data_IF_853701317532
#
_entry.id   IF_853701317532
#
_cell.length_a   1.000
_cell.length_b   1.000
_cell.length_c   1.000
_cell.angle_alpha   90.00
_cell.angle_beta   90.00
_cell.angle_gamma   90.00
#
_symmetry.space_group_name_H-M   'P 1'
#
loop_
_entity.id
_entity.type
_entity.pdbx_description
1 polymer ?
#
# COMPACT_ATOMS: atom_id res chain seq x y z
N UNK A 1 33.07 -16.81 -0.37
CA UNK A 1 32.43 -18.49 -0.55
C UNK A 1 31.54 -17.80 -1.19
N UNK A 2 30.37 -16.79 -1.22
CA UNK A 2 29.37 -16.52 -1.77
C UNK A 2 29.85 -16.27 -3.37
N UNK A 3 31.36 -15.65 -4.12
CA UNK A 3 31.57 -14.90 -4.81
C UNK A 3 31.93 -16.56 -6.38
N UNK A 4 32.06 -17.16 -5.30
CA UNK A 4 33.09 -18.49 -6.36
C UNK A 4 31.51 -19.35 -6.94
N UNK A 5 30.30 -19.31 -5.59
CA UNK A 5 28.59 -19.68 -6.58
C UNK A 5 28.05 -18.86 -7.32
N UNK A 6 28.43 -17.86 -7.39
CA UNK A 6 27.98 -16.93 -8.28
C UNK A 6 27.94 -17.23 -10.01
N UNK A 7 29.73 -17.06 -10.02
CA UNK A 7 30.13 -17.19 -11.08
C UNK A 7 30.33 -18.61 -11.44
N UNK A 8 30.28 -19.78 -10.66
CA UNK A 8 29.83 -20.81 -11.05
C UNK A 8 28.50 -21.07 -11.72
N UNK A 9 27.53 -20.21 -11.25
CA UNK A 9 26.34 -20.13 -11.51
C UNK A 9 25.83 -19.38 -12.73
N UNK A 10 26.92 -17.97 -13.07
CA UNK A 10 26.60 -17.72 -14.24
C UNK A 10 26.95 -18.07 -15.54
N UNK A 11 28.41 -19.31 -15.09
CA UNK A 11 29.27 -20.10 -16.79
C UNK A 11 28.23 -21.20 -16.36
N UNK A 12 27.29 -21.49 -16.02
CA UNK A 12 25.61 -22.76 -16.21
C UNK A 12 25.05 -21.97 -17.18
N UNK A 13 24.60 -20.87 -16.73
CA UNK A 13 23.76 -19.94 -17.75
C UNK A 13 24.11 -19.65 -18.74
N UNK A 14 25.47 -19.50 -19.03
CA UNK A 14 25.79 -19.19 -20.50
C UNK A 14 25.99 -20.52 -21.35
N UNK A 15 27.05 -21.11 -20.60
CA UNK A 15 26.54 -22.73 -21.53
C UNK A 15 25.22 -23.19 -21.94
N UNK A 16 23.96 -23.18 -21.26
CA UNK A 16 22.30 -23.49 -21.20
C UNK A 16 22.30 -22.32 -22.61
N UNK A 17 22.68 -20.97 -22.55
CA UNK A 17 22.09 -19.77 -23.74
C UNK A 17 22.95 -20.02 -24.68
N UNK A 18 24.64 -20.59 -24.88
CA UNK A 18 24.73 -20.87 -25.79
C UNK A 18 24.58 -22.49 -26.55
N UNK A 19 24.31 -23.24 -25.96
CA UNK A 19 23.66 -24.06 -26.38
C UNK A 19 22.08 -23.91 -27.18
N UNK A 20 21.13 -23.50 -26.37
CA UNK A 20 19.90 -22.63 -27.09
C UNK A 20 20.77 -22.06 -28.41
N UNK A 21 21.48 -20.74 -28.21
CA UNK A 21 21.70 -20.43 -29.66
C UNK A 21 21.93 -20.82 -30.56
N UNK A 22 23.08 -21.98 -30.17
CA UNK A 22 23.52 -22.96 -31.65
C UNK A 22 22.22 -23.62 -32.24
N UNK A 23 21.42 -24.50 -31.72
CA UNK A 23 20.21 -24.71 -31.45
C UNK A 23 19.31 -24.17 -32.73
N UNK A 24 18.68 -22.76 -32.32
CA UNK A 24 17.97 -22.02 -33.19
C UNK A 24 18.89 -21.52 -34.15
N UNK A 25 20.14 -21.50 -34.69
CA UNK A 25 20.83 -21.10 -35.54
C UNK A 25 20.97 -22.42 -36.52
N UNK A 26 20.66 -23.33 -36.22
CA UNK A 26 20.62 -25.02 -36.88
C UNK A 26 19.15 -25.26 -37.51
N UNK A 27 18.09 -24.29 -36.56
CA UNK A 27 17.00 -24.16 -37.66
C UNK A 27 16.67 -23.67 -38.44
N UNK A 28 15.41 -24.46 -39.41
CA UNK A 28 15.17 -23.90 -40.91
C UNK A 28 14.22 -22.65 -40.66
N UNK A 29 14.30 -21.49 -41.21
CA UNK A 29 13.60 -19.88 -41.18
C UNK A 29 12.59 -20.70 -40.67
N UNK A 30 11.26 -21.39 -41.53
CA UNK A 30 9.81 -21.78 -40.71
C UNK A 30 9.92 -22.30 -39.41
N UNK A 31 11.35 -23.19 -39.03
CA UNK A 31 10.66 -23.48 -37.71
C UNK A 31 11.21 -22.59 -35.98
N UNK A 32 12.29 -21.95 -36.80
CA UNK A 32 12.58 -20.56 -36.27
C UNK A 32 11.51 -20.06 -35.60
N UNK A 33 10.40 -19.42 -36.96
CA UNK A 33 9.16 -18.58 -36.22
C UNK A 33 8.52 -19.53 -35.69
N UNK A 34 8.17 -20.78 -36.15
CA UNK A 34 7.26 -21.08 -34.95
C UNK A 34 7.76 -21.17 -33.86
N UNK A 35 9.09 -21.66 -33.41
CA UNK A 35 9.78 -21.47 -32.06
C UNK A 35 9.76 -20.04 -31.38
N UNK A 36 9.57 -19.21 -32.05
CA UNK A 36 9.71 -18.00 -31.32
C UNK A 36 8.01 -17.54 -31.05
N UNK A 37 7.12 -17.95 -31.86
CA UNK A 37 5.73 -17.76 -31.89
C UNK A 37 5.46 -18.65 -30.09
N UNK A 38 5.99 -19.58 -30.02
CA UNK A 38 5.65 -20.52 -29.12
C UNK A 38 6.21 -19.89 -27.52
N UNK A 39 7.49 -19.35 -27.77
CA UNK A 39 8.52 -18.72 -26.76
C UNK A 39 7.56 -17.79 -26.50
N UNK A 40 7.09 -16.89 -27.32
CA UNK A 40 6.28 -15.14 -26.91
C UNK A 40 4.93 -15.88 -26.29
N UNK A 41 4.03 -16.79 -26.58
CA UNK A 41 3.09 -17.39 -25.80
C UNK A 41 3.26 -18.24 -24.50
N UNK A 42 4.33 -18.50 -24.31
CA UNK A 42 5.13 -19.00 -22.96
C UNK A 42 5.36 -17.76 -22.16
N UNK A 43 6.15 -16.88 -22.32
CA UNK A 43 6.01 -15.70 -21.93
C UNK A 43 4.78 -15.12 -21.50
N UNK A 44 3.78 -15.04 -22.69
CA UNK A 44 2.73 -14.28 -22.34
C UNK A 44 1.79 -15.32 -21.17
N UNK A 45 1.99 -16.46 -21.23
CA UNK A 45 1.42 -17.05 -20.15
C UNK A 45 1.53 -16.91 -18.97
N UNK A 46 3.10 -16.82 -18.86
CA UNK A 46 3.64 -16.40 -17.27
C UNK A 46 3.18 -15.08 -16.87
N UNK A 47 3.35 -14.65 -18.03
CA UNK A 47 3.00 -12.93 -17.29
C UNK A 47 1.57 -12.49 -16.96
N UNK A 48 0.28 -13.63 -17.52
CA UNK A 48 -0.68 -13.36 -17.07
C UNK A 48 -1.17 -13.68 -15.68
N UNK A 49 0.07 -14.94 -15.71
CA UNK A 49 -0.06 -15.92 -14.49
C UNK A 49 0.45 -15.77 -13.43
N UNK A 50 1.50 -14.21 -13.60
CA UNK A 50 2.21 -13.12 -12.53
C UNK A 50 1.00 -12.51 -12.36
N UNK A 51 0.15 -11.83 -13.16
CA UNK A 51 -0.73 -11.04 -12.55
C UNK A 51 -1.96 -11.41 -12.22
N UNK A 52 -2.73 -12.44 -12.53
CA UNK A 52 -3.49 -12.95 -12.07
C UNK A 52 -3.23 -13.62 -10.29
N UNK A 53 -2.21 -14.26 -10.23
CA UNK A 53 -1.65 -14.53 -8.92
C UNK A 53 -1.41 -13.24 -7.63
N UNK A 54 -1.57 -11.81 -7.91
CA UNK A 54 -1.75 -10.97 -7.43
C UNK A 54 -2.75 -10.28 -7.03
N UNK A 55 -4.07 -10.97 -7.80
CA UNK A 55 -5.55 -10.61 -7.86
C UNK A 55 -6.14 -11.56 -6.85
N UNK A 56 -5.91 -12.46 -6.80
CA UNK A 56 -6.36 -13.63 -6.22
C UNK A 56 -6.05 -13.98 -4.84
N UNK A 57 -4.71 -13.35 -4.33
CA UNK A 57 -4.15 -13.17 -3.02
C UNK A 57 -5.03 -11.79 -2.37
N UNK A 58 -5.10 -10.91 -3.43
CA UNK A 58 -6.25 -10.09 -2.37
C UNK A 58 -7.44 -10.24 -1.97
N UNK A 59 -8.17 -10.59 -2.82
CA UNK A 59 -9.45 -11.34 -2.77
C UNK A 59 -9.69 -12.15 -1.52
N UNK A 60 -8.84 -13.17 -0.97
CA UNK A 60 -9.17 -14.31 -0.17
C UNK A 60 -8.37 -13.64 1.17
N UNK A 61 -7.93 -12.73 1.25
CA UNK A 61 -7.35 -12.11 2.54
C UNK A 61 -8.05 -11.39 2.68
N UNK A 62 -8.83 -10.27 1.99
CA UNK A 62 -10.07 -9.40 2.15
C UNK A 62 -10.89 -9.87 2.84
N UNK A 63 -11.67 -10.55 3.00
CA UNK A 63 -12.96 -10.76 3.47
C UNK A 63 -13.03 -11.47 5.00
N UNK A 64 -11.42 -12.22 5.42
CA UNK A 64 -10.96 -12.12 6.70
C UNK A 64 -10.62 -11.36 7.42
N UNK A 65 -10.13 -9.97 6.84
CA UNK A 65 -9.82 -8.73 7.13
C UNK A 65 -10.49 -7.89 7.83
N UNK A 66 -11.83 -7.86 6.37
CA UNK A 66 -13.05 -6.92 6.62
C UNK A 66 -13.96 -7.23 8.19
N UNK A 67 -13.89 -8.38 8.49
CA UNK A 67 -14.52 -8.81 9.86
C UNK A 67 -13.29 -8.59 11.13
N UNK A 68 -12.51 -8.77 10.84
CA UNK A 68 -10.95 -8.34 12.33
C UNK A 68 -10.81 -6.96 12.19
N UNK A 69 -11.17 -6.48 11.03
CA UNK A 69 -10.18 -4.50 11.24
C UNK A 69 -12.15 -4.25 11.41
N UNK A 70 -13.18 -4.38 11.59
CA UNK A 70 -14.35 -3.93 11.61
C UNK A 70 -15.05 -3.32 13.03
N UNK A 71 -14.60 -4.38 13.60
CA UNK A 71 -15.31 -4.90 14.88
C UNK A 71 -15.56 -3.37 16.17
N UNK A 72 -14.83 -2.42 15.64
CA UNK A 72 -14.76 -1.00 16.24
C UNK A 72 -15.16 0.02 15.35
N UNK A 73 -14.45 -0.15 14.09
CA UNK A 73 -14.71 0.36 13.26
C UNK A 73 -16.24 0.56 12.22
N UNK A 74 -17.02 1.38 12.48
CA UNK A 74 -18.03 1.66 11.34
C UNK A 74 -17.81 2.15 10.14
N UNK A 75 -18.10 1.64 8.79
CA UNK A 75 -18.21 2.73 7.66
C UNK A 75 -19.29 3.93 8.04
N UNK A 76 -19.00 5.06 7.82
CA UNK A 76 -20.15 6.11 8.00
C UNK A 76 -19.51 7.19 6.43
N UNK A 77 -20.66 8.33 6.74
CA UNK A 77 -20.24 9.36 5.82
C UNK A 77 -18.74 9.96 5.16
N UNK A 78 -18.31 9.88 6.78
CA UNK A 78 -17.16 10.60 6.97
C UNK A 78 -15.82 10.03 7.53
N UNK A 79 -15.88 8.82 7.23
CA UNK A 79 -14.78 7.46 7.57
C UNK A 79 -15.39 6.69 6.66
N UNK A 80 -14.19 6.23 5.90
CA UNK A 80 -14.55 5.53 5.00
C UNK A 80 -12.97 4.49 4.53
N UNK A 81 -13.26 3.08 5.00
CA UNK A 81 -12.38 1.98 4.77
C UNK A 81 -11.98 1.79 3.47
N UNK A 82 -10.30 1.92 3.39
CA UNK A 82 -9.40 1.66 2.47
C UNK A 82 -9.14 0.11 1.90
N UNK A 83 -9.71 -0.20 0.83
CA UNK A 83 -9.54 -1.81 0.07
C UNK A 83 -8.04 -2.03 0.69
N UNK A 84 -7.55 -3.02 0.91
CA UNK A 84 -6.33 -3.27 0.89
C UNK A 84 -5.54 -3.78 -0.21
N UNK A 85 -4.39 -3.44 -0.69
CA UNK A 85 -3.58 -3.05 -1.94
C UNK A 85 -4.18 -1.38 -2.63
N UNK A 86 -4.74 -0.93 -2.06
CA UNK A 86 -5.41 0.59 -2.80
C UNK A 86 -4.67 2.02 -2.61
N UNK A 87 -4.34 1.75 -1.13
CA UNK A 87 -3.84 2.66 -0.01
C UNK A 87 -2.84 3.45 -1.67
N UNK A 88 -1.60 2.63 -1.95
CA UNK A 88 -0.80 3.45 -3.54
C UNK A 88 -1.43 4.25 -4.20
N UNK A 89 -2.47 3.40 -4.73
CA UNK A 89 -3.18 4.31 -5.65
C UNK A 89 -3.93 4.98 -5.53
N UNK A 90 -4.75 5.09 -4.33
CA UNK A 90 -5.56 6.41 -3.41
C UNK A 90 -4.59 7.28 -3.64
N UNK A 91 -3.29 7.41 -2.65
CA UNK A 91 -2.40 8.58 -2.58
C UNK A 91 -1.84 8.90 -3.90
N UNK A 92 -1.67 8.34 -5.19
CA UNK A 92 -1.34 8.90 -6.47
C UNK A 92 -2.51 9.08 -7.08
N UNK A 93 -3.57 8.76 -6.67
CA UNK A 93 -4.66 9.27 -7.63
C UNK A 93 -5.10 10.66 -7.22
N UNK A 94 -5.32 11.02 -5.50
CA UNK A 94 -6.48 11.77 -4.97
C UNK A 94 -5.80 13.29 -5.01
N UNK A 95 -6.01 14.23 -5.45
CA UNK A 95 -5.22 15.30 -5.16
C UNK A 95 -4.98 15.83 -3.18
N UNK A 96 -6.14 14.79 -2.33
CA UNK A 96 -5.69 15.32 -1.45
C UNK A 96 -6.36 14.28 -0.63
N UNK A 97 -5.85 13.59 0.58
CA UNK A 97 -5.91 12.19 0.94
C UNK A 97 -5.59 12.37 2.57
N UNK A 98 -6.71 12.20 3.49
CA UNK A 98 -6.48 12.08 4.92
C UNK A 98 -6.76 10.59 5.19
N UNK A 99 -5.75 10.01 5.68
CA UNK A 99 -5.65 8.51 5.87
C UNK A 99 -5.06 8.48 7.64
N UNK A 100 -5.93 7.51 8.63
CA UNK A 100 -5.94 7.22 9.50
C UNK A 100 -5.07 5.43 9.12
N UNK A 101 -4.16 5.65 9.92
CA UNK A 101 -3.58 4.50 10.00
C UNK A 101 -3.64 3.69 11.24
N UNK A 102 -3.60 2.49 11.12
CA UNK A 102 -4.02 2.01 12.96
C UNK A 102 -4.18 0.67 12.87
N UNK A 103 -3.49 -0.03 13.37
CA UNK A 103 -3.90 -1.52 14.16
C UNK A 103 -5.05 -2.02 14.87
N UNK A 104 -5.74 -3.26 14.44
CA UNK A 104 -6.46 -3.97 15.64
C UNK A 104 -6.14 -3.94 16.90
N UNK A 105 -4.75 -4.19 16.76
CA UNK A 105 -4.22 -4.58 18.07
C UNK A 105 -3.42 -3.74 19.01
N UNK A 106 -4.06 -1.80 18.02
CA UNK A 106 -3.36 -0.83 19.23
C UNK A 106 -4.15 -0.91 20.16
N UNK A 107 -3.76 -0.05 21.52
CA UNK A 107 -4.15 0.13 22.55
C UNK A 107 -5.44 0.61 22.44
N UNK A 108 -5.27 2.32 22.06
CA UNK A 108 -6.28 3.12 22.17
C UNK A 108 -7.53 2.50 20.38
N UNK A 109 -7.34 1.62 20.23
CA UNK A 109 -8.16 1.22 18.67
C UNK A 109 -9.96 1.71 18.90
N UNK A 110 -10.37 1.10 19.54
CA UNK A 110 -11.95 1.51 20.60
C UNK A 110 -12.25 2.65 20.77
N UNK A 111 -11.10 3.37 20.94
CA UNK A 111 -11.27 4.70 21.61
C UNK A 111 -10.99 5.38 20.82
N UNK A 112 -10.36 5.40 19.90
CA UNK A 112 -10.19 6.14 18.77
C UNK A 112 -11.60 6.12 18.24
N UNK A 113 -11.95 5.26 17.40
CA UNK A 113 -13.11 4.89 16.81
C UNK A 113 -14.62 5.48 17.64
N UNK A 114 -14.55 5.43 18.75
CA UNK A 114 -15.73 5.97 19.66
C UNK A 114 -15.55 7.70 19.41
N UNK A 115 -14.17 8.09 19.94
CA UNK A 115 -14.20 9.69 19.38
C UNK A 115 -14.41 10.13 18.17
N UNK A 116 -14.12 9.16 17.53
CA UNK A 116 -14.32 9.98 15.77
C UNK A 116 -15.82 9.75 15.51
N UNK A 117 -16.71 8.55 16.41
CA UNK A 117 -18.02 8.23 15.36
C UNK A 117 -18.83 9.49 16.80
N UNK A 118 -18.27 9.37 17.75
CA UNK A 118 -19.44 10.35 18.52
C UNK A 118 -19.28 12.14 18.49
N UNK A 119 -18.39 12.38 17.38
CA UNK A 119 -17.83 13.65 16.75
C UNK A 119 -17.89 13.45 15.40
N UNK A 120 -18.54 12.75 14.87
CA UNK A 120 -18.45 12.47 12.95
C UNK A 120 -18.87 13.85 12.45
N UNK A 121 -19.73 14.49 13.01
CA UNK A 121 -20.44 15.61 12.40
C UNK A 121 -19.47 17.03 12.09
N UNK A 122 -18.28 17.09 13.39
CA UNK A 122 -17.26 18.06 13.09
C UNK A 122 -16.49 17.55 12.39
N UNK A 123 -16.19 16.39 11.79
CA UNK A 123 -15.33 16.20 10.24
C UNK A 123 -15.71 16.94 9.34
N UNK A 124 -14.71 17.59 8.65
CA UNK A 124 -15.09 18.88 7.61
C UNK A 124 -14.77 18.23 6.32
N UNK A 125 -14.36 16.78 6.70
CA UNK A 125 -13.48 15.94 5.72
C UNK A 125 -13.87 14.32 5.24
N UNK A 126 -13.77 13.56 4.60
CA UNK A 126 -13.61 12.03 4.54
C UNK A 126 -12.70 12.01 5.32
N UNK A 127 -12.36 10.84 6.53
CA UNK A 127 -11.32 10.43 6.77
C UNK A 127 -11.14 8.56 6.26
N UNK A 128 -9.93 8.60 5.60
CA UNK A 128 -10.01 7.22 5.12
C UNK A 128 -9.02 6.24 6.52
N UNK A 129 -9.56 5.01 6.48
CA UNK A 129 -9.00 4.31 7.36
C UNK A 129 -7.97 2.70 6.68
N UNK A 130 -6.74 2.69 6.85
CA UNK A 130 -6.00 1.95 6.66
C UNK A 130 -5.15 1.22 7.82
N UNK A 131 -6.03 -0.17 8.08
CA UNK A 131 -5.75 -0.99 8.94
C UNK A 131 -4.57 -1.86 8.70
N UNK A 132 -3.62 -1.28 10.05
CA UNK A 132 -2.08 -2.16 9.96
C UNK A 132 -2.15 -3.66 9.67
N UNK A 133 -2.74 -4.50 9.23
CA UNK A 133 -2.93 -5.71 9.52
C UNK A 133 -1.68 -6.69 9.19
N UNK A 134 -1.84 -5.94 7.14
CA UNK A 134 -0.67 -7.25 6.60
C UNK A 134 0.79 -5.83 6.14
N UNK A 135 1.32 -6.86 5.49
CA UNK A 135 2.53 -5.28 5.12
C UNK A 135 3.11 -4.54 6.01
N UNK A 136 2.93 -5.11 7.05
CA UNK A 136 2.80 -3.56 8.17
C UNK A 136 4.76 -2.89 8.27
N UNK A 137 5.56 -4.22 8.31
CA UNK A 137 6.77 -3.45 8.13
C UNK A 137 7.12 -2.52 6.79
N UNK A 138 6.73 -3.24 5.74
CA UNK A 138 6.65 -2.27 4.73
C UNK A 138 5.55 -1.07 4.27
N UNK A 139 4.63 -0.97 5.32
CA UNK A 139 4.25 0.02 5.38
C UNK A 139 4.08 0.97 6.59
N UNK A 140 5.14 0.82 7.78
CA UNK A 140 5.67 1.32 8.09
C UNK A 140 6.89 2.32 7.80
N UNK A 141 7.62 1.43 6.95
CA UNK A 141 8.96 2.09 6.46
C UNK A 141 7.94 3.26 5.27
N UNK A 142 7.80 2.90 4.82
CA UNK A 142 7.21 3.69 3.33
C UNK A 142 6.61 5.33 3.86
N UNK A 143 5.56 5.20 4.75
CA UNK A 143 4.82 6.07 5.65
C UNK A 143 5.23 6.74 6.98
N UNK A 144 6.52 6.05 7.86
CA UNK A 144 7.40 6.92 8.88
C UNK A 144 6.13 6.24 9.78
N UNK A 145 5.39 5.69 9.82
CA UNK A 145 4.27 5.05 11.03
C UNK A 145 4.76 3.99 11.32
N UNK A 146 4.69 3.78 13.32
CA UNK A 146 4.43 3.01 13.96
C UNK A 146 3.12 2.42 13.97
N UNK A 147 3.41 1.18 14.15
CA UNK A 147 2.20 0.01 13.95
C UNK A 147 1.48 -0.51 15.61
N UNK A 148 2.39 0.11 16.87
CA UNK A 148 1.76 0.07 17.83
C UNK A 148 0.90 1.54 18.38
N UNK A 149 0.79 2.35 17.79
CA UNK A 149 0.64 3.51 17.70
C UNK A 149 -0.89 4.15 16.26
N UNK A 150 -1.65 4.44 16.82
CA UNK A 150 -2.45 5.22 15.46
C UNK A 150 -1.92 6.66 14.81
N UNK A 151 -2.06 6.46 13.74
CA UNK A 151 -0.83 7.65 13.21
C UNK A 151 -2.20 8.29 11.99
N UNK A 152 -2.60 9.65 12.14
CA UNK A 152 -3.44 10.54 11.08
C UNK A 152 -2.30 11.09 9.68
N UNK A 153 -2.44 11.13 8.79
CA UNK A 153 -1.52 11.57 7.66
C UNK A 153 -2.02 12.08 6.82
N UNK A 154 -1.56 12.96 6.34
CA UNK A 154 -2.47 14.10 5.12
C UNK A 154 -1.30 13.48 4.43
N UNK A 155 -1.89 13.28 3.09
CA UNK A 155 -1.65 13.46 1.64
C UNK A 155 -2.00 14.57 0.57
N UNK A 156 -1.08 14.76 -0.35
CA UNK A 156 -1.43 16.18 -1.33
C UNK A 156 -0.69 16.04 -2.55
N UNK A 157 -1.45 15.71 -3.85
CA UNK A 157 -0.73 15.22 -5.07
C UNK A 157 0.35 13.95 -4.71
N UNK A 158 0.03 12.84 -3.95
CA UNK A 158 0.83 11.73 -4.03
C UNK A 158 1.98 12.00 -2.84
N UNK A 159 2.09 13.08 -2.09
CA UNK A 159 3.17 13.02 -1.17
C UNK A 159 2.51 13.52 0.65
N UNK A 160 3.17 12.80 1.24
CA UNK A 160 3.22 13.09 2.49
C UNK A 160 3.73 13.68 3.33
N UNK A 161 2.32 15.05 3.86
CA UNK A 161 2.51 16.69 3.74
C UNK A 161 2.83 16.95 5.48
N UNK A 162 1.78 15.86 6.22
CA UNK A 162 1.80 16.40 7.74
C UNK A 162 1.33 14.61 8.55
N UNK A 163 1.54 14.51 9.71
CA UNK A 163 0.94 13.52 10.17
C UNK A 163 1.29 14.11 12.12
N UNK A 164 0.27 13.32 12.78
CA UNK A 164 0.52 13.29 13.94
C UNK A 164 -0.07 12.20 14.63
N UNK A 165 0.64 11.68 15.68
CA UNK A 165 -0.47 10.64 16.13
C UNK A 165 -1.09 10.68 17.09
N UNK A 166 -1.63 9.23 17.63
CA UNK A 166 -2.87 9.56 19.11
C UNK A 166 -2.01 10.01 20.10
N UNK A 167 -0.56 9.29 20.78
CA UNK A 167 0.07 9.60 21.60
C UNK A 167 -0.04 10.98 21.92
N UNK A 168 0.93 11.87 20.42
CA UNK A 168 0.97 13.16 20.91
C UNK A 168 0.17 14.15 20.76
N UNK A 169 -1.29 13.47 21.14
CA UNK A 169 -2.03 14.60 21.66
C UNK A 169 -2.38 14.71 23.29
N UNK A 170 -2.12 15.96 23.80
CA UNK A 170 -1.91 16.22 25.49
C UNK A 170 -3.90 16.11 25.48
N UNK A 171 -4.66 15.93 25.11
CA UNK A 171 -6.42 16.20 25.45
C UNK A 171 -6.93 14.94 24.28
N UNK A 172 -6.97 13.85 24.19
CA UNK A 172 -7.37 13.01 22.79
C UNK A 172 -8.71 13.40 22.90
N UNK A 173 -9.59 13.57 23.65
CA UNK A 173 -10.89 13.79 24.16
C UNK A 173 -11.71 15.11 23.12
N UNK A 174 -10.47 15.97 23.26
CA UNK A 174 -11.09 17.31 22.69
C UNK A 174 -9.89 18.02 21.57
N UNK A 175 -9.09 17.30 21.50
CA UNK A 175 -8.33 17.64 20.74
C UNK A 175 -8.44 16.83 18.93
N UNK A 176 -8.56 15.79 19.07
CA UNK A 176 -8.48 14.54 18.00
C UNK A 176 -8.94 14.86 16.96
N UNK A 177 -10.46 15.76 16.80
CA UNK A 177 -11.25 15.80 15.62
C UNK A 177 -10.31 17.68 15.23
N UNK A 178 -10.46 17.94 16.20
CA UNK A 178 -9.53 19.97 15.91
C UNK A 178 -8.28 19.64 14.90
N UNK A 179 -7.72 18.68 15.82
CA UNK A 179 -6.23 18.21 14.74
C UNK A 179 -6.24 17.75 13.44
N UNK A 180 -7.20 16.58 13.10
CA UNK A 180 -7.68 16.33 12.12
C UNK A 180 -8.04 17.08 11.20
N UNK A 181 -8.80 17.66 11.49
CA UNK A 181 -9.49 19.07 10.55
C UNK A 181 -8.47 20.07 10.49
N UNK A 182 -7.31 20.28 11.09
CA UNK A 182 -6.13 20.96 10.77
C UNK A 182 -4.61 20.53 9.93
N UNK A 183 -4.55 18.95 10.23
CA UNK A 183 -3.93 18.28 8.84
C UNK A 183 -3.33 18.95 7.64
N UNK A 184 -4.83 19.37 6.86
CA UNK A 184 -3.88 19.82 5.31
C UNK A 184 -4.49 21.41 5.23
N UNK A 185 -4.11 22.19 6.58
CA UNK A 185 -4.04 23.55 6.67
C UNK A 185 -2.97 24.35 7.45
N UNK A 186 -2.14 23.14 7.72
CA UNK A 186 -0.74 23.82 8.02
C UNK A 186 -0.09 24.56 7.01
N UNK A 187 -0.16 24.28 5.61
CA UNK A 187 0.36 25.46 4.85
C UNK A 187 0.06 26.67 4.45
N UNK A 188 -1.15 27.35 5.46
CA UNK A 188 -1.52 28.49 5.03
C UNK A 188 -0.69 29.65 5.52
N UNK A 189 0.48 29.25 6.43
CA UNK A 189 0.98 30.29 7.47
C UNK A 189 2.15 31.08 6.36
N UNK A 190 1.99 30.43 5.25
CA UNK A 190 3.58 31.25 4.55
C UNK A 190 3.39 31.58 3.19
N UNK A 191 1.88 31.95 2.57
CA UNK A 191 2.08 31.96 1.34
C UNK A 191 0.66 33.22 0.72
N UNK A 192 0.32 34.19 2.18
CA UNK A 192 -0.43 35.08 1.74
C UNK A 192 -0.34 36.82 2.04
N UNK A 193 1.09 36.90 1.69
CA UNK A 193 1.84 38.05 1.66
C UNK A 193 2.47 38.09 0.68
N UNK A 194 2.35 37.97 -0.98
CA UNK A 194 3.31 38.61 -1.93
C UNK A 194 2.26 39.19 -2.67
#
# INVERSE_FOLDING_TARGET
MDEVKDKHMQNKIKGIVAQWLQKIQSLNRKQVVKSGIVLVIILFVIFIGIRLTRQMRVSIRQSQINEVATDAFQTTKKLTLIPYGELDEMVSKKAALSVLFVSPQAKNYQKIFQLINEKESELNRIIYVYPLVYDVQTTEMQYKLASSEATFVFFQKGVQKKQFTYASLKKPTSELIPEMNRLPMWNITDNETN
#
